data_IF_060739340990
#
_entry.id   IF_060739340990
#
_cell.length_a   1.000
_cell.length_b   1.000
_cell.length_c   1.000
_cell.angle_alpha   90.00
_cell.angle_beta   90.00
_cell.angle_gamma   90.00
#
_symmetry.space_group_name_H-M   'P 1'
#
loop_
_entity.id
_entity.type
_entity.pdbx_description
1 polymer ?
#
# COMPACT_ATOMS: atom_id res chain seq x y z
N UNK A 1 9.13 -41.34 -59.47
CA UNK A 1 8.30 -42.47 -58.77
C UNK A 1 8.89 -42.76 -57.52
N UNK A 2 8.40 -42.69 -56.72
CA UNK A 2 8.61 -43.33 -54.87
C UNK A 2 7.58 -42.87 -54.62
N UNK A 3 6.86 -44.03 -53.70
CA UNK A 3 5.37 -43.78 -53.18
C UNK A 3 5.88 -43.54 -51.38
N UNK A 4 5.12 -42.33 -51.46
CA UNK A 4 4.85 -42.79 -49.49
C UNK A 4 4.05 -43.83 -48.93
N UNK A 5 3.90 -44.41 -48.03
CA UNK A 5 3.39 -45.51 -47.63
C UNK A 5 2.49 -44.79 -46.94
N UNK A 6 1.23 -45.34 -46.82
CA UNK A 6 -0.32 -44.99 -46.33
C UNK A 6 -0.41 -44.51 -44.55
N UNK A 7 -0.80 -43.44 -44.01
CA UNK A 7 -1.36 -43.21 -42.83
C UNK A 7 -2.09 -44.16 -42.09
N UNK A 8 -1.82 -44.87 -40.81
CA UNK A 8 -2.29 -45.60 -40.13
C UNK A 8 -3.11 -44.94 -38.90
N UNK A 9 -4.33 -45.04 -39.14
CA UNK A 9 -5.31 -44.49 -38.10
C UNK A 9 -5.09 -45.09 -36.82
N UNK A 10 -4.74 -44.66 -35.90
CA UNK A 10 -5.03 -44.98 -34.25
C UNK A 10 -6.07 -44.69 -33.60
N UNK A 11 -6.80 -45.31 -32.68
CA UNK A 11 -8.12 -44.66 -32.02
C UNK A 11 -7.35 -44.18 -30.77
N UNK A 12 -7.33 -43.01 -30.55
CA UNK A 12 -6.92 -42.36 -29.34
C UNK A 12 -8.09 -42.62 -28.21
N UNK A 13 -8.02 -43.78 -27.42
CA UNK A 13 -9.13 -43.64 -26.19
C UNK A 13 -8.44 -42.67 -25.32
N UNK A 14 -9.66 -41.72 -24.96
CA UNK A 14 -9.75 -41.24 -24.10
C UNK A 14 -9.80 -41.47 -22.64
N UNK A 15 -8.95 -41.89 -21.65
CA UNK A 15 -9.21 -42.29 -20.70
C UNK A 15 -9.37 -41.03 -19.62
N UNK A 16 -10.41 -40.94 -19.39
CA UNK A 16 -10.39 -40.21 -17.95
C UNK A 16 -9.99 -40.43 -16.57
N UNK A 17 -9.08 -39.94 -16.40
CA UNK A 17 -8.42 -40.35 -14.63
C UNK A 17 -9.04 -39.23 -14.11
N UNK A 18 -9.73 -40.15 -13.26
CA UNK A 18 -10.79 -38.98 -12.10
C UNK A 18 -10.01 -39.36 -10.94
N UNK A 19 -8.94 -38.21 -10.57
CA UNK A 19 -8.20 -38.09 -9.54
C UNK A 19 -9.63 -38.68 -7.94
N UNK A 20 -9.73 -39.35 -7.54
CA UNK A 20 -10.22 -39.49 -6.42
C UNK A 20 -9.37 -38.90 -5.06
N UNK A 21 -9.21 -37.59 -4.31
CA UNK A 21 -8.23 -37.22 -3.31
C UNK A 21 -9.09 -38.40 -2.48
N UNK A 22 -8.56 -39.27 -1.85
CA UNK A 22 -9.06 -40.28 -0.47
C UNK A 22 -9.08 -38.93 0.57
N UNK A 23 -10.19 -39.04 1.33
CA UNK A 23 -10.06 -38.22 2.50
C UNK A 23 -9.62 -39.47 3.61
N UNK A 24 -8.48 -39.44 4.12
CA UNK A 24 -8.50 -40.38 5.21
C UNK A 24 -9.05 -39.98 6.42
N UNK A 25 -10.34 -40.89 6.74
CA UNK A 25 -11.01 -40.43 7.91
C UNK A 25 -10.02 -41.63 8.77
N UNK A 26 -9.11 -40.83 9.97
CA UNK A 26 -9.22 -41.81 11.22
C UNK A 26 -10.11 -41.24 11.99
N UNK A 27 -10.58 -42.38 12.72
CA UNK A 27 -11.72 -42.53 13.64
C UNK A 27 -11.28 -43.14 14.78
N UNK A 28 -10.46 -42.07 15.45
CA UNK A 28 -10.52 -42.41 17.06
C UNK A 28 -11.86 -42.00 18.16
N UNK A 29 -12.28 -43.23 18.62
CA UNK A 29 -13.61 -42.96 19.31
C UNK A 29 -13.16 -42.56 20.74
N UNK A 30 -13.01 -41.47 20.79
CA UNK A 30 -12.82 -40.91 22.37
C UNK A 30 -13.48 -39.97 22.73
N UNK A 31 -14.46 -40.51 24.05
CA UNK A 31 -15.56 -39.53 24.93
C UNK A 31 -14.50 -38.31 25.44
N UNK A 32 -14.29 -37.88 24.91
CA UNK A 32 -13.66 -36.39 25.51
C UNK A 32 -14.58 -35.39 24.95
N UNK A 33 -14.83 -34.27 25.72
CA UNK A 33 -15.85 -33.51 24.83
C UNK A 33 -15.69 -32.60 23.87
N UNK A 34 -16.69 -32.68 22.92
CA UNK A 34 -16.80 -32.41 21.38
C UNK A 34 -15.97 -31.26 21.45
N UNK A 35 -15.88 -30.17 22.05
CA UNK A 35 -15.35 -28.92 21.61
C UNK A 35 -13.89 -28.80 21.94
N UNK A 36 -13.57 -29.81 22.76
CA UNK A 36 -11.84 -29.77 22.86
C UNK A 36 -11.34 -30.60 21.82
N UNK A 37 -12.43 -31.99 20.90
CA UNK A 37 -11.68 -32.22 19.88
C UNK A 37 -12.04 -30.92 18.58
N UNK A 38 -13.13 -30.74 18.04
CA UNK A 38 -13.30 -29.46 17.51
C UNK A 38 -12.35 -27.95 17.53
N UNK A 39 -11.93 -27.85 18.55
CA UNK A 39 -11.02 -26.86 19.38
C UNK A 39 -9.50 -27.70 18.62
N UNK A 40 -9.23 -28.72 18.82
CA UNK A 40 -8.02 -29.40 18.47
C UNK A 40 -7.76 -29.50 16.60
N UNK A 41 -8.75 -30.02 16.04
CA UNK A 41 -9.44 -30.16 14.86
C UNK A 41 -8.76 -28.97 14.17
N UNK A 42 -9.71 -27.93 14.20
CA UNK A 42 -9.91 -26.57 13.75
C UNK A 42 -7.90 -26.02 13.78
N UNK A 43 -7.34 -26.06 14.89
CA UNK A 43 -6.08 -25.41 14.94
C UNK A 43 -4.98 -26.31 14.37
N UNK A 44 -5.50 -27.69 14.22
CA UNK A 44 -4.69 -28.59 13.27
C UNK A 44 -4.58 -27.59 11.48
N UNK A 45 -5.99 -27.87 11.19
CA UNK A 45 -6.72 -27.19 10.12
C UNK A 45 -5.89 -25.66 9.70
N UNK A 46 -6.20 -24.41 10.65
CA UNK A 46 -4.93 -23.49 10.57
C UNK A 46 -3.81 -23.97 10.42
N UNK A 47 -3.19 -24.75 11.44
CA UNK A 47 -1.77 -24.73 11.00
C UNK A 47 -1.00 -25.39 9.51
N UNK A 48 -2.31 -26.38 8.90
CA UNK A 48 -2.04 -26.75 7.72
C UNK A 48 -2.13 -26.21 6.61
N UNK A 49 -3.21 -25.10 6.93
CA UNK A 49 -3.79 -23.70 5.63
C UNK A 49 -2.77 -23.42 5.22
N UNK A 50 -2.60 -23.24 3.79
CA UNK A 50 -2.09 -22.54 3.03
C UNK A 50 -1.22 -22.55 2.67
N UNK A 51 -0.55 -24.36 3.09
CA UNK A 51 0.82 -24.87 2.64
C UNK A 51 1.50 -25.00 4.20
N UNK A 52 0.61 -24.56 5.23
CA UNK A 52 1.40 -23.75 6.30
C UNK A 52 2.45 -22.30 6.42
N UNK A 53 1.74 -21.63 5.95
CA UNK A 53 2.35 -19.97 5.62
C UNK A 53 1.68 -19.03 6.61
N UNK A 54 0.18 -19.53 6.96
CA UNK A 54 0.15 -18.69 8.11
C UNK A 54 0.75 -18.65 9.86
N UNK A 55 0.99 -17.67 10.26
CA UNK A 55 1.36 -17.36 11.68
C UNK A 55 0.64 -17.91 12.45
N UNK A 56 1.03 -19.23 12.54
CA UNK A 56 -0.22 -20.04 14.07
C UNK A 56 -0.19 -19.82 15.63
N UNK A 57 1.03 -19.40 15.39
CA UNK A 57 1.59 -18.84 16.74
C UNK A 57 0.85 -17.81 17.51
N UNK A 58 0.49 -17.01 16.81
CA UNK A 58 0.00 -15.85 16.86
C UNK A 58 -1.62 -16.06 16.80
N UNK A 59 -2.16 -16.88 15.61
CA UNK A 59 -3.63 -17.22 15.51
C UNK A 59 -4.33 -18.03 16.35
N UNK A 60 -3.40 -19.21 16.81
CA UNK A 60 -3.79 -20.38 17.33
C UNK A 60 -4.99 -20.23 18.24
N UNK A 61 -4.79 -18.71 19.10
CA UNK A 61 -5.68 -18.74 20.26
C UNK A 61 -7.29 -17.76 19.83
N UNK A 62 -7.02 -17.95 18.42
CA UNK A 62 -8.65 -16.83 17.76
C UNK A 62 -9.28 -17.96 17.66
N UNK A 63 -9.06 -18.95 17.09
CA UNK A 63 -9.58 -20.51 16.58
C UNK A 63 -10.70 -20.91 17.44
N UNK A 64 -11.65 -20.47 16.73
CA UNK A 64 -12.73 -21.12 17.91
C UNK A 64 -13.13 -22.65 17.65
N UNK A 65 -13.77 -23.06 19.01
CA UNK A 65 -13.83 -24.53 19.41
C UNK A 65 -14.92 -25.15 18.92
N UNK A 66 -16.15 -24.39 18.44
CA UNK A 66 -17.78 -24.78 18.66
C UNK A 66 -18.38 -24.78 16.77
N UNK A 67 -17.83 -24.24 15.97
CA UNK A 67 -17.64 -24.27 14.92
C UNK A 67 -16.81 -24.97 13.67
N UNK A 68 -17.40 -26.11 12.61
CA UNK A 68 -16.34 -26.29 11.85
C UNK A 68 -15.47 -25.43 10.73
N UNK A 69 -14.12 -25.24 10.82
CA UNK A 69 -13.46 -24.29 9.85
C UNK A 69 -13.55 -24.30 8.23
N UNK A 70 -13.43 -23.78 7.64
CA UNK A 70 -13.46 -23.82 6.13
C UNK A 70 -12.26 -23.37 5.49
N UNK A 71 -11.58 -23.90 4.14
CA UNK A 71 -10.29 -23.42 4.21
C UNK A 71 -10.56 -23.65 2.15
N UNK A 72 -10.51 -22.33 1.64
CA UNK A 72 -10.08 -22.30 0.24
C UNK A 72 -9.01 -21.50 0.19
N UNK A 73 -7.82 -22.48 -0.63
CA UNK A 73 -6.32 -21.91 -0.82
C UNK A 73 -6.25 -22.22 -2.25
N UNK A 74 -5.64 -21.83 -3.25
CA UNK A 74 -5.16 -21.96 -4.54
C UNK A 74 -4.00 -20.90 -5.02
N UNK A 75 -3.24 -20.47 -5.42
CA UNK A 75 -1.90 -20.22 -6.42
C UNK A 75 -0.82 -20.93 -6.40
N UNK A 76 0.29 -20.33 -7.37
CA UNK A 76 1.19 -21.10 -7.56
C UNK A 76 1.81 -21.31 -6.84
N UNK A 77 2.33 -20.81 -5.32
CA UNK A 77 3.24 -21.45 -4.56
C UNK A 77 2.41 -22.73 -4.05
N UNK A 78 1.15 -23.19 -4.22
CA UNK A 78 0.36 -24.32 -3.45
C UNK A 78 -0.08 -25.01 -4.63
N UNK A 79 0.45 -24.88 -5.34
CA UNK A 79 0.09 -25.88 -6.83
C UNK A 79 1.00 -25.78 -8.01
N UNK A 80 2.51 -25.61 -7.76
CA UNK A 80 3.52 -25.34 -8.80
C UNK A 80 2.81 -25.65 -10.16
N UNK A 81 3.14 -25.47 -11.34
CA UNK A 81 2.56 -25.17 -12.49
C UNK A 81 1.40 -25.06 -12.94
N UNK A 82 0.27 -24.75 -12.16
CA UNK A 82 -1.19 -24.16 -12.38
C UNK A 82 -1.27 -23.46 -13.06
N UNK A 83 -1.44 -22.42 -13.68
CA UNK A 83 -1.81 -21.00 -14.28
C UNK A 83 -2.43 -20.37 -13.22
N UNK A 84 -2.09 -19.39 -12.49
CA UNK A 84 -2.78 -18.53 -11.36
C UNK A 84 -2.41 -17.07 -11.56
N UNK A 85 -2.97 -16.38 -11.20
CA UNK A 85 -2.45 -14.80 -11.42
C UNK A 85 -1.72 -15.07 -10.05
N UNK A 86 -2.20 -15.29 -8.81
CA UNK A 86 -1.92 -15.02 -7.43
C UNK A 86 -0.57 -15.94 -7.22
N UNK A 87 0.34 -15.74 -6.91
CA UNK A 87 1.21 -16.50 -5.75
C UNK A 87 0.56 -17.44 -4.56
N UNK A 88 -0.19 -16.91 -3.74
CA UNK A 88 -0.87 -17.22 -3.03
C UNK A 88 -2.89 -16.54 -2.86
N UNK A 89 -3.55 -17.11 -2.45
CA UNK A 89 -4.73 -16.83 -2.41
C UNK A 89 -5.58 -17.54 -1.28
N UNK A 90 -5.71 -17.73 -0.13
CA UNK A 90 -5.86 -18.33 1.09
C UNK A 90 -6.96 -17.62 1.94
N UNK A 91 -7.77 -18.38 2.36
CA UNK A 91 -8.87 -17.68 3.16
C UNK A 91 -9.24 -19.35 4.10
N UNK A 92 -9.35 -19.22 5.66
CA UNK A 92 -9.57 -19.45 7.03
C UNK A 92 -10.55 -19.38 7.31
N UNK A 93 -12.33 -19.90 7.17
CA UNK A 93 -13.07 -19.27 7.64
C UNK A 93 -13.70 -20.13 8.82
N UNK A 94 -14.67 -19.44 9.81
CA UNK A 94 -15.26 -20.21 10.27
C UNK A 94 -16.59 -19.36 10.55
N UNK A 95 -17.62 -20.37 10.13
CA UNK A 95 -19.21 -19.42 9.49
C UNK A 95 -19.36 -18.96 10.96
N UNK A 96 -20.01 -17.71 10.43
CA UNK A 96 -20.39 -16.56 12.28
C UNK A 96 -19.96 -16.15 13.43
N UNK A 97 -18.03 -16.77 12.94
CA UNK A 97 -17.22 -16.33 14.23
C UNK A 97 -16.45 -15.93 13.54
N UNK A 98 -15.34 -15.86 12.38
CA UNK A 98 -14.48 -15.10 11.87
C UNK A 98 -13.63 -15.51 10.33
N UNK A 99 -12.68 -15.22 10.04
CA UNK A 99 -12.16 -15.44 8.92
C UNK A 99 -10.52 -14.74 9.31
N UNK A 100 -9.55 -15.79 8.71
CA UNK A 100 -8.52 -15.42 8.26
C UNK A 100 -8.28 -15.39 7.03
N UNK A 101 -7.69 -14.14 5.96
CA UNK A 101 -8.00 -13.67 4.91
C UNK A 101 -6.57 -13.83 4.58
N UNK A 102 -5.59 -14.07 3.57
CA UNK A 102 -4.08 -13.94 3.08
C UNK A 102 -4.29 -13.58 1.50
N UNK A 103 -3.51 -12.86 0.78
CA UNK A 103 -3.63 -12.85 -0.10
C UNK A 103 -1.85 -12.32 -0.99
N UNK A 104 -1.56 -12.83 -2.04
CA UNK A 104 -0.49 -12.25 -2.35
C UNK A 104 0.00 -12.80 -3.69
N UNK A 105 -0.28 -11.64 -4.42
CA UNK A 105 0.28 -11.73 -5.82
C UNK A 105 1.66 -10.82 -6.32
N UNK A 106 1.62 -11.16 -7.46
CA UNK A 106 3.24 -10.35 -8.29
C UNK A 106 2.58 -8.50 -8.33
N UNK A 107 3.43 -7.60 -7.61
CA UNK A 107 3.35 -6.08 -8.04
C UNK A 107 3.36 -5.95 -9.74
N UNK A 108 2.64 -5.89 -10.44
CA UNK A 108 2.07 -5.44 -11.79
C UNK A 108 1.76 -4.58 -12.03
N UNK A 109 1.75 -3.90 -13.38
CA UNK A 109 1.27 -2.57 -13.95
C UNK A 109 0.00 -2.31 -13.29
N UNK A 110 -0.38 -2.96 -11.98
CA UNK A 110 -1.88 -2.68 -11.52
C UNK A 110 -1.60 -3.28 -10.60
N UNK A 111 -1.88 -2.49 -8.72
CA UNK A 111 -2.73 -3.46 -7.84
C UNK A 111 -3.95 -3.71 -7.82
N UNK A 112 -3.99 -4.54 -6.91
CA UNK A 112 -5.51 -5.11 -6.68
C UNK A 112 -6.28 -3.87 -6.09
N UNK A 113 -7.58 -3.58 -6.27
CA UNK A 113 -8.41 -3.01 -5.35
C UNK A 113 -8.43 -3.77 -4.22
N UNK A 114 -8.45 -3.09 -3.09
CA UNK A 114 -8.75 -1.49 -2.79
C UNK A 114 -7.03 -0.85 -2.75
N UNK A 115 -6.18 -1.71 -2.82
CA UNK A 115 -4.87 -0.98 -2.95
C UNK A 115 -4.75 -0.02 -4.19
N UNK A 116 -4.56 1.69 -3.81
CA UNK A 116 -4.12 2.54 -4.30
C UNK A 116 -3.02 2.91 -4.24
N UNK A 117 -2.05 3.85 -4.77
CA UNK A 117 -0.72 3.92 -5.19
C UNK A 117 -0.84 5.43 -5.80
N UNK A 118 -2.12 6.41 -5.93
CA UNK A 118 -2.58 7.18 -5.88
C UNK A 118 -2.00 9.00 -5.00
N UNK A 119 -1.35 9.74 -5.28
CA UNK A 119 -0.31 10.33 -4.77
C UNK A 119 -1.48 10.94 -3.59
N UNK A 120 -2.74 11.66 -4.14
CA UNK A 120 -3.58 12.02 -3.02
C UNK A 120 -4.12 11.74 -2.25
N UNK A 121 -4.58 10.01 -2.47
CA UNK A 121 -4.38 8.85 -1.41
C UNK A 121 -3.56 8.82 -0.28
N UNK A 122 -1.83 8.81 -0.84
CA UNK A 122 -0.84 8.54 -0.09
C UNK A 122 -0.36 9.71 0.77
N UNK A 123 -0.31 11.23 0.47
CA UNK A 123 -0.04 12.36 1.12
C UNK A 123 -1.43 12.64 2.04
N UNK A 124 -0.54 12.58 3.14
CA UNK A 124 -1.43 12.97 4.39
C UNK A 124 -2.47 14.03 4.45
N UNK A 125 -3.40 13.52 3.92
CA UNK A 125 -4.84 14.66 4.29
C UNK A 125 -5.22 13.38 5.67
N UNK A 126 -5.41 14.95 6.13
CA UNK A 126 -5.99 14.37 7.73
C UNK A 126 -7.66 13.73 7.13
N UNK A 127 -7.64 12.57 7.46
CA UNK A 127 -8.68 11.72 6.79
C UNK A 127 -9.22 11.39 8.31
N UNK A 128 -10.99 11.08 7.94
CA UNK A 128 -11.70 10.80 9.13
C UNK A 128 -12.00 9.39 9.38
N UNK A 129 -10.83 8.68 8.80
CA UNK A 129 -10.82 7.15 9.29
C UNK A 129 -9.38 7.21 9.85
N UNK A 130 -9.25 5.79 11.16
CA UNK A 130 -7.98 5.18 11.86
C UNK A 130 -7.21 4.78 10.79
N UNK A 131 -6.06 5.07 10.54
CA UNK A 131 -5.02 4.50 9.33
C UNK A 131 -3.73 4.34 10.35
N UNK A 132 -3.15 3.06 10.16
CA UNK A 132 -2.06 2.83 10.99
C UNK A 132 -0.63 2.52 9.81
N UNK A 133 0.78 2.78 9.89
CA UNK A 133 1.56 2.23 9.62
C UNK A 133 2.58 1.20 10.23
N UNK A 134 3.55 0.98 9.72
CA UNK A 134 4.26 0.18 10.60
C UNK A 134 5.08 0.41 10.27
N UNK A 135 6.61 0.99 10.77
CA UNK A 135 8.01 1.25 10.72
C UNK A 135 8.52 0.16 9.36
N UNK A 136 9.24 0.67 9.09
CA UNK A 136 9.90 -0.84 8.05
C UNK A 136 9.23 -1.25 7.16
N UNK A 137 8.00 -1.37 7.25
CA UNK A 137 6.92 -1.99 6.25
C UNK A 137 6.32 -0.96 5.58
N UNK A 138 6.88 -1.19 4.02
CA UNK A 138 5.79 -0.04 2.98
C UNK A 138 4.44 -0.91 2.79
N UNK A 139 3.54 -0.30 3.31
CA UNK A 139 2.43 -0.55 3.51
C UNK A 139 1.49 0.07 4.37
N UNK A 140 0.55 0.05 4.10
CA UNK A 140 -0.53 0.52 5.05
C UNK A 140 -2.10 -0.68 5.69
N UNK A 141 -2.50 -0.23 7.11
CA UNK A 141 -3.76 -0.98 7.42
C UNK A 141 -4.46 0.20 7.95
N UNK A 142 -6.34 0.28 7.02
CA UNK A 142 -6.79 1.23 7.63
C UNK A 142 -8.45 0.33 8.07
N UNK A 143 -9.40 1.40 8.36
CA UNK A 143 -10.73 0.51 9.01
C UNK A 143 -11.32 0.15 7.99
N UNK A 144 -11.20 0.70 6.51
CA UNK A 144 -12.25 0.54 5.61
C UNK A 144 -11.76 -0.21 4.91
N UNK A 145 -10.10 -0.22 4.24
CA UNK A 145 -9.70 -0.55 3.83
C UNK A 145 -8.75 -2.27 4.14
N UNK A 146 -8.36 -2.92 3.61
CA UNK A 146 -7.52 -4.34 4.20
C UNK A 146 -6.36 -3.63 4.13
N UNK A 147 -5.77 -4.75 5.18
CA UNK A 147 -4.38 -4.25 5.25
C UNK A 147 -3.22 -4.74 4.23
N UNK A 148 -2.39 -3.89 3.83
CA UNK A 148 -1.66 -4.59 2.60
C UNK A 148 -0.16 -3.96 2.89
N UNK A 149 0.78 -4.66 1.72
CA UNK A 149 2.39 -4.34 2.02
C UNK A 149 2.66 -5.17 0.71
N UNK A 150 3.86 -4.38 0.42
CA UNK A 150 4.65 -4.78 -0.42
C UNK A 150 5.85 -5.11 0.01
N UNK A 151 6.24 -6.64 -1.04
CA UNK A 151 7.57 -7.29 -0.27
C UNK A 151 8.03 -7.13 -1.67
N UNK A 152 9.65 -6.88 -1.49
CA UNK A 152 10.41 -7.43 -2.61
C UNK A 152 11.09 -8.75 -2.71
N UNK A 153 11.62 -8.74 -4.42
CA UNK A 153 12.36 -10.29 -4.46
C UNK A 153 13.21 -10.12 -5.59
N UNK A 154 14.23 -9.55 -5.02
CA UNK A 154 14.99 -8.97 -6.44
C UNK A 154 15.60 -9.72 -7.29
N UNK A 155 15.60 -11.31 -6.75
CA UNK A 155 15.93 -12.62 -7.97
C UNK A 155 14.78 -12.66 -8.95
N UNK A 156 13.39 -12.03 -8.71
CA UNK A 156 12.75 -11.98 -9.50
C UNK A 156 11.54 -13.41 -8.88
N UNK A 157 10.33 -12.78 -9.28
CA UNK A 157 9.13 -14.08 -8.55
C UNK A 157 9.69 -15.49 -10.01
N UNK A 158 9.74 -16.41 -9.07
CA UNK A 158 9.66 -17.86 -10.12
C UNK A 158 8.79 -18.18 -10.84
N UNK A 159 8.50 -18.57 -12.34
CA UNK A 159 7.85 -19.69 -13.23
C UNK A 159 6.90 -18.66 -13.72
N UNK A 160 7.07 -17.28 -13.89
CA UNK A 160 6.32 -16.16 -14.53
C UNK A 160 6.91 -15.77 -16.00
N UNK A 161 6.06 -15.60 -16.87
CA UNK A 161 6.27 -15.19 -18.61
C UNK A 161 6.96 -13.56 -18.51
N UNK A 162 6.89 -12.93 -17.71
CA UNK A 162 7.50 -11.70 -17.20
C UNK A 162 8.26 -11.70 -15.60
N UNK A 163 9.56 -11.33 -15.52
CA UNK A 163 10.50 -10.94 -14.42
C UNK A 163 9.38 -9.85 -13.93
N UNK A 164 9.32 -10.21 -12.67
CA UNK A 164 8.64 -9.44 -11.90
C UNK A 164 9.65 -9.57 -9.76
N UNK A 165 9.84 -8.67 -9.94
CA UNK A 165 11.04 -8.16 -8.79
C UNK A 165 10.31 -7.70 -7.29
N UNK A 166 8.82 -7.88 -7.33
CA UNK A 166 8.09 -7.93 -5.98
C UNK A 166 6.78 -8.30 -5.69
N UNK A 167 6.27 -8.49 -5.14
CA UNK A 167 4.55 -9.49 -4.63
C UNK A 167 4.16 -7.98 -3.51
N UNK A 168 2.99 -7.64 -3.75
CA UNK A 168 2.19 -7.54 -2.66
C UNK A 168 1.26 -8.88 -2.13
N UNK A 169 0.88 -8.33 -0.73
CA UNK A 169 0.30 -9.27 -0.05
C UNK A 169 -0.67 -8.26 0.94
N UNK A 170 -1.83 -8.58 1.14
CA UNK A 170 -2.67 -8.51 1.65
C UNK A 170 -3.37 -9.40 2.82
N UNK A 171 -3.44 -8.86 4.35
CA UNK A 171 -4.42 -9.46 5.06
C UNK A 171 -5.49 -9.00 5.81
N UNK A 172 -6.81 -9.83 6.21
CA UNK A 172 -7.35 -9.58 6.96
C UNK A 172 -7.60 -10.30 8.22
N UNK A 173 -7.72 -10.09 9.28
CA UNK A 173 -7.78 -10.84 10.29
C UNK A 173 -9.06 -10.59 11.30
N UNK A 174 -10.12 -11.27 10.73
CA UNK A 174 -11.52 -10.92 11.43
C UNK A 174 -11.70 -11.46 13.07
N UNK A 175 -12.73 -10.69 14.13
CA UNK A 175 -13.12 -10.95 15.03
C UNK A 175 -13.15 -11.98 15.13
N UNK A 176 -13.35 -13.36 16.36
CA UNK A 176 -14.14 -14.91 16.26
C UNK A 176 -15.33 -14.43 17.25
N UNK A 177 -16.37 -14.72 17.19
CA UNK A 177 -17.88 -15.07 17.93
C UNK A 177 -18.57 -13.81 18.46
N UNK A 178 -19.57 -13.96 19.23
CA UNK A 178 -20.06 -13.46 20.19
C UNK A 178 -19.52 -13.45 22.13
N UNK A 179 -18.58 -12.54 21.72
CA UNK A 179 -18.02 -12.11 23.64
C UNK A 179 -16.89 -11.92 23.28
N UNK A 180 -16.15 -11.52 22.07
CA UNK A 180 -14.45 -11.23 21.99
C UNK A 180 -14.57 -9.68 22.51
N UNK A 181 -13.94 -9.30 23.21
CA UNK A 181 -13.39 -8.06 23.99
C UNK A 181 -12.81 -7.37 22.51
N UNK A 182 -13.71 -6.54 21.64
CA UNK A 182 -13.00 -5.64 20.52
C UNK A 182 -11.49 -5.47 20.81
N UNK A 183 -10.84 -5.84 19.72
CA UNK A 183 -9.46 -5.57 20.19
C UNK A 183 -9.60 -4.39 19.48
N UNK A 184 -8.88 -3.52 20.59
CA UNK A 184 -8.55 -2.05 19.76
C UNK A 184 -8.08 -1.89 18.61
N UNK A 185 -8.64 -1.09 17.29
CA UNK A 185 -7.91 -0.85 15.82
C UNK A 185 -6.73 -1.27 15.86
N UNK A 186 -5.58 -0.30 16.56
CA UNK A 186 -4.19 -0.39 16.47
C UNK A 186 -3.49 -1.56 16.64
N UNK A 187 -4.00 -2.47 17.67
CA UNK A 187 -4.08 -4.23 17.62
C UNK A 187 -4.17 -5.36 16.97
N UNK A 188 -5.49 -4.55 16.12
CA UNK A 188 -5.98 -4.94 15.04
C UNK A 188 -4.61 -5.01 13.72
N UNK A 189 -4.43 -3.99 13.86
CA UNK A 189 -3.56 -3.84 12.24
C UNK A 189 -2.15 -4.41 12.66
N UNK A 190 -1.88 -4.30 14.02
CA UNK A 190 -0.31 -4.70 14.21
C UNK A 190 -0.53 -6.38 13.62
N UNK A 191 -1.40 -7.16 14.17
CA UNK A 191 -1.72 -8.30 13.75
C UNK A 191 -1.58 -8.73 12.40
N UNK A 192 -2.43 -7.69 12.02
CA UNK A 192 -2.94 -8.11 10.19
C UNK A 192 -1.26 -7.77 9.42
N UNK A 193 -0.56 -6.49 9.84
CA UNK A 193 0.65 -6.46 9.83
C UNK A 193 1.45 -7.55 10.01
N UNK A 194 1.76 -8.07 10.96
CA UNK A 194 2.67 -9.20 11.75
C UNK A 194 2.53 -10.42 10.47
N UNK A 195 1.01 -10.62 9.94
CA UNK A 195 0.49 -12.01 9.31
C UNK A 195 0.92 -11.67 7.53
N UNK A 196 0.92 -10.42 7.14
CA UNK A 196 1.06 -10.15 6.16
C UNK A 196 2.76 -10.26 5.85
N UNK A 197 3.39 -9.80 6.92
CA UNK A 197 5.10 -9.97 7.26
C UNK A 197 5.48 -11.19 6.96
N UNK A 198 4.31 -11.78 8.10
CA UNK A 198 5.13 -13.35 8.17
C UNK A 198 4.84 -14.10 7.12
N UNK A 199 3.75 -14.39 6.14
CA UNK A 199 3.86 -14.83 4.75
C UNK A 199 4.35 -14.12 3.65
N UNK A 200 5.01 -12.90 3.47
CA UNK A 200 5.73 -12.23 2.55
C UNK A 200 6.86 -12.85 2.85
N UNK A 201 7.61 -12.56 3.94
CA UNK A 201 8.82 -13.50 4.43
C UNK A 201 8.67 -14.95 4.24
N UNK A 202 8.04 -15.87 3.85
CA UNK A 202 7.90 -17.20 4.26
C UNK A 202 7.61 -17.65 2.41
N UNK A 203 7.04 -16.14 1.46
CA UNK A 203 7.23 -16.32 0.29
C UNK A 203 8.23 -15.74 -0.59
N UNK A 204 9.11 -14.85 0.52
CA UNK A 204 10.27 -14.67 -0.26
C UNK A 204 11.38 -15.57 -0.40
N UNK A 205 11.13 -16.29 0.82
CA UNK A 205 12.51 -17.78 1.52
C UNK A 205 11.76 -18.73 0.16
N UNK A 206 11.07 -19.10 -0.05
CA UNK A 206 10.24 -19.87 -0.92
C UNK A 206 10.68 -20.03 -2.19
N UNK A 207 10.50 -18.46 -3.00
CA UNK A 207 10.83 -18.23 -4.35
C UNK A 207 11.88 -17.30 -3.95
N UNK A 208 13.02 -17.97 -2.82
CA UNK A 208 15.02 -17.60 -3.31
C UNK A 208 14.97 -16.35 -3.75
N UNK A 209 14.51 -14.68 -3.50
CA UNK A 209 14.12 -14.09 -3.85
C UNK A 209 15.63 -12.79 -3.76
N UNK A 210 16.39 -13.45 -2.87
CA UNK A 210 17.70 -13.25 -2.46
C UNK A 210 17.92 -11.60 -1.73
N UNK A 211 16.51 -11.46 -0.99
CA UNK A 211 16.86 -9.89 -0.13
C UNK A 211 16.72 -10.63 1.39
N UNK A 212 17.03 -8.90 2.25
CA UNK A 212 16.47 -9.34 3.78
C UNK A 212 15.31 -9.46 3.90
N UNK A 213 14.82 -10.04 5.26
CA UNK A 213 13.66 -10.77 5.28
C UNK A 213 12.62 -9.09 6.17
N UNK A 214 11.71 -9.32 5.47
CA UNK A 214 11.16 -8.00 6.32
C UNK A 214 11.23 -7.99 7.98
N UNK A 215 11.74 -7.25 8.27
CA UNK A 215 11.49 -7.00 9.97
C UNK A 215 9.95 -7.24 10.65
N UNK A 216 9.47 -7.98 11.44
CA UNK A 216 8.07 -8.20 12.00
C UNK A 216 8.19 -7.15 13.07
N UNK A 217 7.07 -6.28 12.78
CA UNK A 217 6.29 -5.31 13.44
C UNK A 217 6.10 -5.67 14.71
N UNK A 218 6.97 -4.57 15.72
CA UNK A 218 6.88 -4.52 17.16
C UNK A 218 5.01 -3.92 17.69
N UNK A 219 5.07 -2.36 17.18
CA UNK A 219 4.07 -1.39 16.61
C UNK A 219 3.50 -1.23 15.65
N UNK A 220 2.16 -0.66 16.25
CA UNK A 220 1.93 0.31 14.84
C UNK A 220 1.47 1.93 15.28
N UNK A 221 1.96 2.88 14.01
CA UNK A 221 1.47 3.98 14.57
C UNK A 221 0.48 4.68 13.96
N UNK A 222 -0.52 5.44 14.61
CA UNK A 222 -1.77 5.86 14.38
C UNK A 222 -1.59 7.05 13.64
N UNK A 223 -2.31 7.17 12.26
CA UNK A 223 -1.82 8.28 11.40
C UNK A 223 -3.01 9.22 11.12
N UNK A 224 -4.26 8.79 12.44
CA UNK A 224 -5.17 10.12 12.41
C UNK A 224 -4.71 10.94 13.68
N UNK A 225 -5.33 12.18 13.04
CA UNK A 225 -5.52 13.15 14.03
C UNK A 225 -6.96 13.30 14.61
N UNK A 226 -7.33 12.62 15.91
CA UNK A 226 -8.43 12.62 16.35
C UNK A 226 -8.79 14.61 17.38
N UNK A 227 -9.75 15.29 16.88
CA UNK A 227 -10.54 16.04 17.52
C UNK A 227 -11.23 15.13 18.51
N UNK A 228 -10.93 15.55 19.68
CA UNK A 228 -11.77 14.54 20.64
C UNK A 228 -12.41 16.11 21.32
N UNK A 229 -14.25 15.97 21.02
CA UNK A 229 -14.84 17.26 21.83
C UNK A 229 -15.65 16.20 23.10
N UNK A 230 -15.80 17.60 23.78
CA UNK A 230 -15.73 17.04 25.32
C UNK A 230 -17.73 17.33 25.46
N UNK A 231 -18.13 18.10 24.93
CA UNK A 231 -19.49 18.42 24.91
C UNK A 231 -20.29 17.13 23.34
N UNK A 232 -21.36 17.19 23.56
CA UNK A 232 -22.42 16.81 22.74
C UNK A 232 -22.78 17.16 21.43
N UNK A 233 -22.94 18.91 21.76
CA UNK A 233 -23.31 19.27 20.99
C UNK A 233 -22.15 20.24 19.74
N UNK A 234 -20.92 19.61 20.05
CA UNK A 234 -19.51 20.62 19.21
C UNK A 234 -19.01 21.77 19.57
N UNK A 235 -19.97 22.30 20.69
CA UNK A 235 -19.72 24.00 20.99
C UNK A 235 -18.11 24.13 21.98
N UNK A 236 -17.37 23.26 21.90
CA UNK A 236 -16.23 23.36 22.78
C UNK A 236 -15.62 22.49 22.03
N UNK A 237 -15.08 22.33 20.84
CA UNK A 237 -13.69 21.78 20.33
C UNK A 237 -12.24 21.77 21.34
N UNK A 238 -12.44 21.42 22.46
CA UNK A 238 -10.73 21.50 23.47
C UNK A 238 -9.86 20.03 22.38
N UNK A 239 -8.64 20.43 21.75
CA UNK A 239 -7.85 19.63 21.31
C UNK A 239 -7.13 19.45 22.22
N UNK A 240 -7.29 18.26 22.98
CA UNK A 240 -6.39 17.76 23.91
C UNK A 240 -5.28 16.72 23.25
N UNK A 241 -4.47 17.54 22.95
CA UNK A 241 -3.36 16.81 22.37
C UNK A 241 -3.46 16.36 20.87
N UNK A 242 -2.90 16.86 20.06
CA UNK A 242 -2.97 16.24 18.68
C UNK A 242 -1.02 16.06 18.63
N UNK A 243 -0.69 15.49 18.89
CA UNK A 243 0.73 14.76 18.41
C UNK A 243 0.33 14.14 16.87
N UNK A 244 0.78 15.01 15.82
CA UNK A 244 0.59 15.15 14.77
C UNK A 244 1.52 13.99 13.98
N UNK A 245 0.99 12.37 13.73
CA UNK A 245 2.34 11.51 12.92
C UNK A 245 3.11 11.84 11.92
N UNK A 246 4.36 11.91 11.85
CA UNK A 246 5.42 12.11 11.06
C UNK A 246 5.62 13.58 11.25
N UNK A 247 5.30 14.63 12.13
CA UNK A 247 5.82 16.22 11.88
C UNK A 247 7.07 16.34 12.32
N UNK A 248 7.47 17.17 11.47
CA UNK A 248 9.43 17.04 11.63
C UNK A 248 9.92 15.75 10.93
N UNK A 249 9.35 14.85 10.55
CA UNK A 249 10.16 13.79 9.51
C UNK A 249 11.03 14.17 9.15
N UNK A 250 12.49 13.45 9.60
CA UNK A 250 13.74 14.14 8.61
C UNK A 250 13.99 14.17 7.46
N UNK A 251 13.49 12.92 6.57
CA UNK A 251 13.30 12.61 5.51
C UNK A 251 12.66 13.64 4.26
N UNK A 252 11.81 14.29 5.58
CA UNK A 252 10.90 15.67 4.20
C UNK A 252 11.47 16.98 4.16
N UNK A 253 12.70 17.21 5.66
CA UNK A 253 13.04 18.25 5.46
C UNK A 253 13.70 19.78 4.49
N UNK A 254 14.34 18.84 3.61
CA UNK A 254 14.62 19.33 1.99
C UNK A 254 13.20 20.07 1.43
N UNK A 255 11.91 19.68 1.47
CA UNK A 255 10.55 20.07 0.48
C UNK A 255 10.61 21.55 0.74
N UNK A 256 10.46 21.98 1.73
CA UNK A 256 10.14 23.88 1.89
C UNK A 256 11.41 24.43 2.22
N UNK A 257 12.72 23.84 1.93
CA UNK A 257 13.36 24.42 2.80
C UNK A 257 14.00 26.06 2.20
N UNK A 258 13.58 25.83 0.79
CA UNK A 258 14.05 26.84 -0.06
C UNK A 258 12.59 27.87 -0.07
N UNK A 259 11.68 27.56 0.72
CA UNK A 259 10.57 28.83 0.29
C UNK A 259 10.65 29.66 1.73
N UNK A 260 10.50 30.65 1.65
CA UNK A 260 10.25 31.89 2.75
C UNK A 260 9.25 31.61 3.72
N UNK A 261 9.80 31.90 5.03
CA UNK A 261 8.53 31.53 5.54
C UNK A 261 8.82 30.45 6.93
N UNK A 262 7.82 30.10 7.81
CA UNK A 262 7.81 28.87 8.60
C UNK A 262 7.19 27.98 8.18
N UNK A 263 7.59 26.55 8.09
CA UNK A 263 7.03 25.18 7.33
C UNK A 263 6.94 24.58 8.67
N UNK A 264 5.83 24.14 8.01
CA UNK A 264 5.34 22.75 9.21
C UNK A 264 5.48 21.44 8.31
N UNK A 265 6.40 20.79 8.37
CA UNK A 265 6.49 19.51 7.48
C UNK A 265 6.35 18.22 8.29
N UNK A 266 5.50 17.43 7.41
CA UNK A 266 5.14 16.30 7.94
C UNK A 266 5.53 15.14 7.10
N UNK A 267 5.32 13.41 7.16
CA UNK A 267 5.91 12.73 6.47
C UNK A 267 5.56 11.22 6.66
N UNK A 268 5.40 10.26 5.57
CA UNK A 268 4.85 9.44 6.00
C UNK A 268 5.88 8.25 7.15
N UNK A 269 5.37 7.82 8.36
CA UNK A 269 6.04 6.69 9.20
C UNK A 269 6.65 5.30 8.71
N UNK A 270 6.14 5.21 7.43
CA UNK A 270 6.29 3.58 7.19
C UNK A 270 8.23 3.21 6.96
N UNK A 271 8.98 4.26 7.28
CA UNK A 271 10.29 4.40 6.88
C UNK A 271 10.72 3.36 5.55
N UNK A 272 9.99 3.25 4.67
CA UNK A 272 10.08 2.76 3.32
C UNK A 272 11.36 2.82 2.27
N UNK A 273 12.07 2.26 1.44
CA UNK A 273 12.74 2.34 1.01
C UNK A 273 12.03 2.64 -0.87
N UNK A 274 10.73 1.98 -0.77
CA UNK A 274 9.98 1.71 -2.27
C UNK A 274 8.91 3.08 -2.16
N UNK A 275 8.92 3.75 -0.96
CA UNK A 275 7.66 5.16 -1.31
C UNK A 275 8.42 6.04 -0.02
N UNK A 276 8.78 7.00 -0.67
CA UNK A 276 8.36 8.12 0.44
C UNK A 276 6.55 9.40 0.47
N UNK A 277 6.29 9.82 0.89
CA UNK A 277 5.83 10.53 1.24
C UNK A 277 6.26 11.72 2.20
N UNK A 278 5.34 12.94 1.84
CA UNK A 278 6.23 14.36 2.72
C UNK A 278 5.05 15.19 2.07
N UNK A 279 4.87 16.29 2.90
CA UNK A 279 3.86 17.23 3.09
C UNK A 279 4.38 18.38 3.76
N UNK A 280 4.45 19.83 3.45
CA UNK A 280 4.53 20.81 3.81
C UNK A 280 3.58 22.04 3.67
N UNK A 281 3.19 22.92 4.75
CA UNK A 281 2.41 23.86 4.78
C UNK A 281 3.12 25.04 5.42
N UNK A 282 2.69 26.44 5.31
CA UNK A 282 3.01 27.48 6.13
C UNK A 282 2.13 27.40 7.12
N UNK A 283 1.10 26.82 7.58
CA UNK A 283 0.39 26.98 8.92
C UNK A 283 0.96 26.16 9.70
N UNK A 284 0.97 26.41 11.46
CA UNK A 284 1.27 25.73 12.06
C UNK A 284 0.68 24.40 12.76
N UNK A 285 0.99 23.65 12.28
CA UNK A 285 0.16 22.25 12.70
C UNK A 285 0.16 22.35 14.10
N UNK A 286 1.19 22.59 14.96
CA UNK A 286 0.79 22.04 16.35
C UNK A 286 -0.07 22.72 16.65
N UNK A 287 -0.24 24.09 16.37
CA UNK A 287 -1.55 25.18 17.14
C UNK A 287 -2.56 25.32 15.60
N UNK A 288 -3.50 24.65 15.32
CA UNK A 288 -4.91 24.75 14.27
C UNK A 288 -5.67 25.96 15.11
N UNK A 289 -5.14 27.11 16.21
CA UNK A 289 -5.87 27.93 16.57
C UNK A 289 -5.07 29.52 16.22
N UNK A 290 -3.61 29.13 15.80
CA UNK A 290 -2.88 29.91 15.14
C UNK A 290 -3.52 30.35 14.22
N UNK A 291 -3.37 32.56 14.02
CA UNK A 291 -4.06 32.31 12.95
C UNK A 291 -3.23 31.92 11.64
N UNK A 292 -3.82 31.82 10.26
CA UNK A 292 -2.90 31.43 9.15
C UNK A 292 -1.83 32.29 8.87
N UNK A 293 -0.64 32.23 8.45
CA UNK A 293 -0.03 33.31 8.02
C UNK A 293 -0.81 34.21 6.87
N UNK A 294 -1.02 35.76 7.15
CA UNK A 294 -1.31 36.58 5.63
C UNK A 294 -0.17 35.85 4.13
N UNK A 295 -1.11 34.83 3.18
CA UNK A 295 -0.30 34.53 2.25
C UNK A 295 -0.99 35.60 1.47
N UNK A 296 -0.03 35.97 0.09
CA UNK A 296 -0.33 36.97 -1.02
C UNK A 296 -0.96 36.16 -1.62
N UNK A 297 -1.66 36.24 -3.19
CA UNK A 297 -2.21 35.84 -4.04
C UNK A 297 -0.82 35.82 -4.67
N UNK A 298 -1.12 34.18 -5.22
CA UNK A 298 0.50 33.82 -5.90
C UNK A 298 1.68 33.20 -4.92
N UNK A 299 1.41 33.19 -3.73
CA UNK A 299 2.37 32.70 -2.69
C UNK A 299 2.02 31.23 -2.64
N UNK A 300 3.06 30.25 -2.37
CA UNK A 300 2.58 28.79 -1.42
C UNK A 300 2.18 28.56 -0.69
N UNK A 301 1.32 27.91 -0.85
CA UNK A 301 0.22 27.35 0.48
C UNK A 301 0.40 25.89 0.46
N UNK A 302 0.67 25.25 0.29
CA UNK A 302 1.22 24.03 0.00
C UNK A 302 1.84 23.02 -0.68
N UNK A 303 2.71 22.63 -0.30
CA UNK A 303 3.88 21.54 -1.18
C UNK A 303 3.75 20.34 -0.72
N UNK A 304 3.65 19.08 -1.68
CA UNK A 304 4.24 17.73 -1.33
C UNK A 304 5.02 17.09 -2.49
N UNK A 305 5.67 16.22 -1.80
CA UNK A 305 6.41 15.55 -2.65
C UNK A 305 6.34 13.64 -2.13
N UNK A 306 5.85 12.95 -3.33
CA UNK A 306 5.68 11.32 -3.35
C UNK A 306 6.76 10.95 -4.02
N UNK A 307 7.34 9.53 -4.01
CA UNK A 307 8.39 9.13 -4.83
C UNK A 307 8.26 7.45 -4.26
N UNK A 308 7.62 7.09 -5.43
CA UNK A 308 7.68 5.15 -5.75
C UNK A 308 8.71 4.70 -6.50
N UNK A 309 9.92 3.80 -6.21
CA UNK A 309 10.88 3.25 -6.41
C UNK A 309 10.63 1.73 -6.60
N UNK A 310 11.36 1.44 -7.42
CA UNK A 310 11.79 -0.06 -8.27
C UNK A 310 10.16 -0.53 -8.50
N UNK A 311 9.53 -1.45 -8.19
CA UNK A 311 8.64 -1.69 -8.63
C UNK A 311 7.54 -1.15 -8.50
N UNK A 312 6.81 0.10 -7.61
CA UNK A 312 5.92 0.90 -7.25
C UNK A 312 5.72 1.77 -8.08
N UNK A 313 6.92 2.52 -8.74
CA UNK A 313 7.07 3.21 -9.65
C UNK A 313 6.57 3.11 -11.27
N UNK A 314 6.72 1.45 -11.63
CA UNK A 314 6.66 0.79 -13.05
C UNK A 314 4.76 0.72 -12.44
N UNK A 315 4.23 0.50 -11.23
CA UNK A 315 2.78 0.50 -11.01
C UNK A 315 2.09 1.99 -11.06
N UNK A 316 2.69 3.19 -10.59
CA UNK A 316 2.58 4.11 -10.49
C UNK A 316 2.20 4.50 -12.14
N UNK A 317 3.12 4.41 -12.92
CA UNK A 317 3.40 4.52 -13.82
C UNK A 317 2.10 4.10 -15.31
N UNK A 318 1.69 2.97 -14.99
CA UNK A 318 1.11 2.52 -15.71
C UNK A 318 -0.52 3.10 -15.41
N UNK A 319 -1.09 3.43 -13.73
CA UNK A 319 -2.00 3.94 -13.15
C UNK A 319 -2.02 4.92 -14.07
N UNK A 320 -1.42 6.35 -14.10
CA UNK A 320 -1.68 7.24 -13.91
C UNK A 320 -1.26 7.51 -15.84
N UNK A 321 -0.79 6.56 -16.82
CA UNK A 321 -0.64 6.48 -18.39
C UNK A 321 -2.41 6.08 -18.37
N UNK A 322 -3.17 6.05 -17.32
CA UNK A 322 -4.50 4.94 -18.35
C UNK A 322 -5.94 6.00 -17.87
N UNK A 323 -4.83 6.82 -16.45
CA UNK A 323 -6.42 7.74 -16.18
C UNK A 323 -6.10 9.06 -16.70
N UNK A 324 -4.78 9.13 -17.88
CA UNK A 324 -4.55 10.89 -18.94
C UNK A 324 -3.93 11.50 -17.59
N UNK A 325 -3.86 11.37 -16.40
CA UNK A 325 -3.00 12.06 -15.60
C UNK A 325 -1.63 11.95 -15.63
N UNK A 326 -0.75 11.44 -16.70
CA UNK A 326 0.69 11.10 -16.64
C UNK A 326 1.84 12.39 -17.25
N UNK A 327 2.89 12.16 -16.91
CA UNK A 327 3.66 13.26 -17.60
C UNK A 327 3.78 12.75 -19.15
N UNK A 328 3.07 14.29 -20.10
CA UNK A 328 2.60 13.89 -21.03
C UNK A 328 1.87 15.00 -21.45
N UNK A 329 2.10 16.24 -21.36
CA UNK A 329 1.16 17.03 -21.77
C UNK A 329 1.87 16.99 -23.51
N UNK A 330 1.30 16.27 -24.33
CA UNK A 330 1.27 16.44 -25.70
C UNK A 330 1.05 18.08 -25.95
N UNK A 331 1.98 18.70 -26.48
CA UNK A 331 2.26 20.32 -26.07
C UNK A 331 1.06 20.95 -27.02
N UNK A 332 0.24 21.56 -26.05
CA UNK A 332 -1.29 22.23 -25.73
C UNK A 332 -2.34 21.17 -25.32
N UNK A 333 -2.47 20.09 -25.54
CA UNK A 333 -3.78 19.67 -24.62
C UNK A 333 -3.65 19.67 -23.19
N UNK A 334 -4.71 19.68 -22.87
CA UNK A 334 -5.65 19.24 -21.29
C UNK A 334 -6.17 17.76 -21.36
N UNK A 335 -5.27 16.92 -21.12
CA UNK A 335 -6.18 15.94 -20.75
C UNK A 335 -6.93 15.39 -20.03
N UNK A 336 -7.68 16.45 -19.01
CA UNK A 336 -8.74 16.05 -18.40
C UNK A 336 -9.64 17.51 -18.44
N UNK A 337 -11.64 17.26 -18.82
CA UNK A 337 -12.18 18.13 -18.32
C UNK A 337 -12.10 18.18 -16.80
N UNK A 338 -11.30 19.11 -16.25
CA UNK A 338 -11.60 19.37 -14.76
C UNK A 338 -12.40 19.93 -14.26
N UNK A 339 -12.98 19.49 -12.81
CA UNK A 339 -14.36 20.22 -12.72
C UNK A 339 -14.36 21.70 -11.75
N UNK A 340 -15.10 22.49 -11.84
CA UNK A 340 -15.04 23.72 -12.02
C UNK A 340 -15.19 23.80 -10.57
N UNK A 341 -14.54 24.84 -9.30
CA UNK A 341 -14.57 25.26 -7.90
C UNK A 341 -13.29 24.46 -7.25
N UNK A 342 -12.64 23.44 -7.28
CA UNK A 342 -11.92 23.08 -6.77
C UNK A 342 -10.59 23.71 -6.48
N UNK A 343 -9.44 23.24 -5.34
CA UNK A 343 -8.05 24.67 -5.68
C UNK A 343 -7.16 23.82 -6.29
N UNK A 344 -6.72 24.64 -7.26
CA UNK A 344 -5.41 24.13 -8.65
C UNK A 344 -4.46 23.88 -8.33
N UNK A 345 -3.67 22.97 -8.43
CA UNK A 345 -2.67 22.48 -8.20
C UNK A 345 -1.79 21.95 -9.24
N UNK A 346 -0.34 21.94 -9.32
CA UNK A 346 0.44 21.66 -10.15
C UNK A 346 1.50 20.55 -9.71
N UNK A 347 1.09 19.44 -10.16
CA UNK A 347 2.22 18.26 -10.11
C UNK A 347 3.17 18.43 -11.47
N UNK A 348 4.55 18.34 -11.17
CA UNK A 348 5.99 18.10 -11.36
C UNK A 348 6.15 16.75 -11.43
N UNK A 349 6.44 15.75 -12.42
CA UNK A 349 6.53 14.76 -12.26
C UNK A 349 8.08 14.31 -12.59
N UNK A 350 9.22 13.87 -12.05
CA UNK A 350 10.57 13.33 -12.59
C UNK A 350 10.56 11.98 -12.31
N UNK A 351 12.15 11.10 -13.14
CA UNK A 351 12.11 9.98 -13.56
C UNK A 351 13.72 10.09 -12.46
N UNK A 352 13.75 9.11 -12.08
CA UNK A 352 15.54 9.13 -11.53
C UNK A 352 15.29 6.95 -11.19
N UNK A 353 16.94 6.65 -11.30
CA UNK A 353 17.37 5.69 -10.21
C UNK A 353 18.07 5.66 -8.76
N UNK A 354 17.32 5.13 -7.96
CA UNK A 354 17.60 4.70 -6.99
C UNK A 354 18.41 3.42 -6.27
N UNK A 355 18.14 3.19 -5.31
CA UNK A 355 18.82 1.94 -4.84
C UNK A 355 17.89 0.85 -4.94
N UNK A 356 16.56 1.18 -5.10
CA UNK A 356 15.31 0.17 -5.14
C UNK A 356 14.86 -0.22 -6.60
N UNK A 357 15.55 0.44 -7.70
CA UNK A 357 15.26 0.79 -9.17
C UNK A 357 14.63 1.84 -9.74
N UNK A 358 14.62 2.03 -10.73
CA UNK A 358 13.54 2.46 -11.43
C UNK A 358 12.53 3.63 -10.50
N UNK A 359 12.86 4.91 -10.03
CA UNK A 359 12.11 5.29 -9.27
C UNK A 359 11.07 6.53 -10.55
N UNK A 360 9.85 6.79 -9.60
CA UNK A 360 9.59 8.58 -10.07
C UNK A 360 8.84 8.99 -8.85
N UNK A 361 9.41 10.36 -9.20
CA UNK A 361 9.23 10.96 -7.97
C UNK A 361 8.04 12.22 -8.64
N UNK A 362 6.86 12.71 -7.59
CA UNK A 362 6.18 13.61 -8.03
C UNK A 362 6.20 14.49 -6.98
N UNK A 363 6.08 15.82 -6.97
CA UNK A 363 5.83 17.34 -6.53
C UNK A 363 4.95 18.04 -6.80
N UNK A 364 3.95 18.19 -5.98
CA UNK A 364 2.48 19.04 -6.24
C UNK A 364 2.39 20.03 -5.10
N UNK A 365 2.34 21.33 -6.16
CA UNK A 365 2.55 22.98 -5.74
C UNK A 365 1.08 23.58 -5.15
N UNK A 366 0.35 23.91 -4.65
CA UNK A 366 -0.21 24.56 -4.24
C UNK A 366 0.16 26.28 -3.66
N UNK A 367 -0.67 27.22 -4.98
CA UNK A 367 -0.60 28.77 -4.68
C UNK A 367 -1.91 28.74 -3.89
N UNK A 368 -1.83 30.02 -2.91
CA UNK A 368 -2.61 31.04 -2.28
C UNK A 368 -3.30 31.82 -3.80
N UNK A 369 -4.69 31.58 -3.80
CA UNK A 369 -5.70 32.36 -4.62
C UNK A 369 -7.27 32.78 -4.28
N UNK A 370 -7.39 33.59 -4.56
CA UNK A 370 -8.70 34.74 -4.32
C UNK A 370 -9.84 33.79 -5.16
N UNK A 371 -9.33 33.11 -6.50
CA UNK A 371 -10.62 32.35 -6.98
C UNK A 371 -10.34 31.16 -7.71
N UNK A 372 -10.25 29.92 -6.66
CA UNK A 372 -10.33 28.69 -7.18
C UNK A 372 -11.12 27.91 -8.20
N UNK A 373 -11.99 29.06 -8.93
CA UNK A 373 -12.93 28.75 -9.67
C UNK A 373 -12.42 29.03 -11.06
N UNK A 374 -11.37 29.65 -11.61
CA UNK A 374 -11.02 29.82 -12.98
C UNK A 374 -9.51 28.95 -13.14
N UNK A 375 -9.33 28.76 -14.29
CA UNK A 375 -8.09 28.56 -15.42
C UNK A 375 -6.77 29.16 -15.03
N UNK A 376 -6.26 28.39 -14.64
CA UNK A 376 -4.46 29.20 -14.72
C UNK A 376 -4.30 30.09 -16.01
N UNK A 377 -3.94 30.96 -15.81
CA UNK A 377 -3.13 32.17 -16.71
C UNK A 377 -1.86 31.67 -17.07
N UNK A 378 -1.34 31.68 -18.00
CA UNK A 378 0.07 31.70 -18.58
C UNK A 378 1.44 32.35 -17.59
N UNK A 379 0.56 33.31 -17.33
CA UNK A 379 1.83 33.83 -16.20
C UNK A 379 1.79 33.06 -14.39
N UNK A 380 0.95 32.64 -14.51
CA UNK A 380 0.46 31.91 -13.12
C UNK A 380 0.99 30.42 -13.48
N UNK A 381 0.94 29.51 -14.67
CA UNK A 381 1.23 28.44 -14.62
C UNK A 381 3.08 28.64 -15.00
N UNK A 382 3.71 29.46 -15.69
CA UNK A 382 5.31 29.71 -15.43
C UNK A 382 5.45 29.96 -13.62
N UNK A 383 4.46 30.93 -12.78
CA UNK A 383 5.15 30.35 -11.43
C UNK A 383 4.53 28.96 -10.90
N UNK A 384 3.88 28.47 -11.11
CA UNK A 384 3.60 27.07 -10.45
C UNK A 384 4.56 25.87 -10.75
N UNK A 385 5.18 25.97 -12.05
CA UNK A 385 6.57 25.39 -13.06
C UNK A 385 7.96 25.52 -12.14
N UNK A 386 8.00 27.33 -12.14
CA UNK A 386 8.83 26.98 -11.11
C UNK A 386 9.23 27.16 -9.46
N UNK A 387 8.34 27.17 -8.76
CA UNK A 387 7.77 26.54 -7.93
C UNK A 387 8.17 25.38 -7.35
N UNK A 388 7.05 24.08 -8.28
CA UNK A 388 7.50 23.37 -8.48
C UNK A 388 8.53 22.41 -8.69
N UNK A 389 9.79 23.29 -9.60
CA UNK A 389 10.92 22.85 -9.99
C UNK A 389 11.65 22.85 -8.86
N UNK A 390 11.62 23.68 -7.97
CA UNK A 390 12.28 24.42 -7.04
C UNK A 390 11.76 23.82 -5.66
N UNK A 391 11.08 23.41 -5.56
CA UNK A 391 10.56 22.20 -4.26
C UNK A 391 11.05 20.80 -5.36
N UNK A 392 10.98 20.14 -5.79
CA UNK A 392 12.02 19.27 -6.45
C UNK A 392 13.02 18.96 -5.93
N UNK A 393 14.30 20.44 -6.35
CA UNK A 393 15.27 20.37 -6.33
C UNK A 393 15.95 20.14 -5.17
N UNK A 394 14.80 20.69 -4.14
CA UNK A 394 15.43 21.03 -2.64
C UNK A 394 14.95 19.45 -2.21
N UNK A 395 14.25 19.06 -2.31
CA UNK A 395 13.79 17.73 -2.00
C UNK A 395 14.46 16.50 -2.62
N UNK A 396 15.56 15.99 -3.41
CA UNK A 396 16.19 15.54 -3.89
C UNK A 396 17.66 16.04 -3.45
N UNK A 397 17.70 17.39 -3.11
CA UNK A 397 18.89 17.77 -2.78
C UNK A 397 19.64 17.50 -1.55
N UNK A 398 18.68 17.42 -0.70
CA UNK A 398 18.69 17.35 0.67
C UNK A 398 19.53 16.10 1.24
N UNK A 399 20.46 16.37 2.13
CA UNK A 399 21.46 15.24 2.36
C UNK A 399 20.92 14.26 3.78
N UNK A 400 20.04 14.65 4.56
CA UNK A 400 18.76 14.05 4.79
C UNK A 400 17.48 13.75 4.83
N UNK A 401 17.33 13.43 3.34
CA UNK A 401 16.10 13.31 2.66
C UNK A 401 16.20 12.17 2.16
N UNK A 402 14.70 11.56 2.37
CA UNK A 402 14.61 9.93 1.24
C UNK A 402 15.18 10.16 0.35
N UNK A 403 15.66 11.02 -1.23
CA UNK A 403 15.99 10.52 -2.26
C UNK A 403 17.94 10.27 -2.06
N UNK A 404 18.32 11.39 -1.05
CA UNK A 404 19.77 10.71 -0.82
C UNK A 404 20.08 9.30 0.04
N UNK A 405 19.50 9.20 1.01
CA UNK A 405 18.96 8.27 1.92
C UNK A 405 18.87 6.84 0.56
N UNK A 406 18.47 6.88 -0.08
CA UNK A 406 18.05 6.20 -1.22
C UNK A 406 18.86 6.03 -2.14
N UNK A 407 20.23 6.61 -2.29
CA UNK A 407 21.14 6.83 -3.48
C UNK A 407 20.73 7.62 -4.95
N UNK A 408 19.23 8.09 -4.54
CA UNK A 408 18.75 8.42 -5.98
C UNK A 408 19.56 9.68 -6.86
N UNK A 409 19.50 9.05 -8.26
CA UNK A 409 20.60 9.92 -9.37
C UNK A 409 20.05 9.68 -10.35
N UNK A 410 20.63 10.57 -11.44
CA UNK A 410 19.98 10.79 -12.96
C UNK A 410 19.03 10.74 -12.82
N UNK A 411 18.57 12.12 -12.06
CA UNK A 411 16.62 12.63 -11.92
C UNK A 411 16.80 13.17 -13.27
N UNK A 412 15.89 13.37 -14.31
CA UNK A 412 15.41 13.55 -15.34
C UNK A 412 13.43 14.32 -14.92
N UNK A 413 13.56 15.47 -15.64
CA UNK A 413 12.16 16.05 -15.89
C UNK A 413 11.34 15.12 -16.55
N UNK A 414 10.08 14.82 -16.26
CA UNK A 414 9.03 13.91 -17.14
C UNK A 414 8.46 15.01 -17.94
N UNK A 415 7.96 15.81 -17.62
CA UNK A 415 6.50 16.29 -17.59
C UNK A 415 5.93 17.28 -16.08
N UNK A 416 4.60 17.91 -16.64
CA UNK A 416 3.87 18.45 -15.44
C UNK A 416 2.70 18.38 -15.92
N UNK A 417 1.74 18.32 -14.72
CA UNK A 417 0.20 17.79 -14.88
C UNK A 417 -0.70 18.87 -14.23
N UNK A 418 -1.40 19.74 -14.37
CA UNK A 418 -2.85 20.46 -13.91
C UNK A 418 -4.06 19.71 -13.38
N UNK A 419 -4.20 19.68 -12.04
CA UNK A 419 -4.95 18.84 -11.35
C UNK A 419 -6.08 19.79 -10.03
N UNK A 420 -6.57 19.61 -10.00
CA UNK A 420 -7.44 20.54 -8.69
C UNK A 420 -7.58 18.94 -7.33
N UNK A 421 -7.02 19.68 -6.16
CA UNK A 421 -7.51 19.18 -4.85
C UNK A 421 -8.57 18.48 -4.79
#
# INVERSE_FOLDING_TARGET
>A
MAGLPARRKVPLTVGLALVLIVGAAVVFLSSGDADDEHLARNRAQLKNACGGLLPYAELRDLVPGDVRGEVHAYGTQLTPGEESRSLLSCEVTWPDRGRVEVRAAPVLSRLPEPVTLEAAELVASAGVDADYEAPGVTGRSGEAAVTWLVAECPAGLGARARDVSAMYVTATVDRFGAGARKLGAEARALREFRTAVDVANALTKAQKCGGEAIARPDKVIDTYEAEVTSDPDGGNMEVEGVEIPGLGAAKCRGLAEEFPGTWSVAGDLQESRLLSVCDATPYDREDSSADPPDLDEGDVSALSAVSWAGPLGESVDAEYERGGDSYGFRAGERTKELAEGKPVELALWAGGQCAAGRTLHQVTVSLERDDYSRALTERERTLFSRQARKALDAYLADPGGWPRQQRCHDTEVLGEVEGWR
#
